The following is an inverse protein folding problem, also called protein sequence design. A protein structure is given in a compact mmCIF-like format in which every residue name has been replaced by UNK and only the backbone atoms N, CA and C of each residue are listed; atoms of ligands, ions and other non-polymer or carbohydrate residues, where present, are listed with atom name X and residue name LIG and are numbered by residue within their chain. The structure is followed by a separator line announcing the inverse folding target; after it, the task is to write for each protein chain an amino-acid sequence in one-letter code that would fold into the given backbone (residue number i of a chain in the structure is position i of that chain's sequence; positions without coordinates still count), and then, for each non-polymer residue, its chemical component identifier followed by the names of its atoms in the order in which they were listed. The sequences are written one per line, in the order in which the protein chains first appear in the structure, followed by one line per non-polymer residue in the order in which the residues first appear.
data_IF_259590956461
#
_entry.id   IF_259590956461
#
_cell.length_a   1.000
_cell.length_b   1.000
_cell.length_c   1.000
_cell.angle_alpha   90.00
_cell.angle_beta   90.00
_cell.angle_gamma   90.00
#
_symmetry.space_group_name_H-M   'P 1'
#
loop_
_entity.id
_entity.type
_entity.pdbx_description
1 polymer ?
#
# COMPACT_ATOMS: atom_id res chain seq x y z
N UNK A 1 -1.55 -2.76 -12.04
CA UNK A 1 -1.97 -2.20 -13.55
C UNK A 1 -2.28 -0.89 -14.06
N UNK A 2 -3.53 -0.57 -13.31
CA UNK A 2 -3.91 0.83 -13.99
C UNK A 2 -3.09 1.77 -13.38
N UNK A 3 -2.36 2.55 -12.45
CA UNK A 3 -1.60 2.93 -12.35
C UNK A 3 -0.77 3.17 -13.28
N UNK A 4 -0.08 1.72 -13.44
CA UNK A 4 1.20 1.72 -14.31
C UNK A 4 0.61 2.42 -15.93
N UNK A 5 -0.76 2.15 -16.37
CA UNK A 5 -1.08 2.52 -17.36
C UNK A 5 -1.57 3.56 -17.79
N UNK A 6 -1.67 4.60 -16.88
CA UNK A 6 -1.45 5.84 -16.65
C UNK A 6 -0.34 6.76 -16.50
N UNK A 7 0.86 6.46 -15.96
CA UNK A 7 1.76 6.99 -15.76
C UNK A 7 2.64 6.94 -16.54
N UNK A 8 2.70 5.57 -17.49
CA UNK A 8 3.82 5.14 -18.76
C UNK A 8 3.10 6.05 -20.13
N UNK A 9 1.64 6.64 -20.31
CA UNK A 9 1.96 7.40 -21.12
C UNK A 9 2.20 8.85 -20.99
N UNK A 10 2.92 9.20 -19.47
CA UNK A 10 3.54 9.98 -19.02
C UNK A 10 5.11 9.98 -18.72
N UNK A 11 5.70 9.22 -19.14
CA UNK A 11 7.10 8.86 -19.26
C UNK A 11 7.68 10.17 -19.99
N UNK A 12 8.87 10.57 -19.74
CA UNK A 12 10.17 11.50 -20.30
C UNK A 12 10.99 10.98 -19.43
N UNK A 13 12.34 11.87 -20.36
CA UNK A 13 13.41 11.90 -19.67
C UNK A 13 13.94 11.59 -18.55
N UNK A 14 12.86 12.49 -17.87
CA UNK A 14 13.27 12.75 -16.25
C UNK A 14 12.44 12.04 -15.46
N UNK A 15 11.03 11.70 -16.13
CA UNK A 15 10.38 10.40 -15.36
C UNK A 15 10.38 9.42 -16.30
N UNK A 16 10.65 8.33 -15.13
CA UNK A 16 10.51 7.01 -16.16
C UNK A 16 9.82 6.69 -15.16
N UNK A 17 8.83 5.02 -16.09
CA UNK A 17 8.27 4.66 -15.23
C UNK A 17 8.64 3.12 -15.74
N UNK A 18 8.57 2.25 -13.74
CA UNK A 18 8.92 0.62 -14.20
C UNK A 18 8.04 -0.30 -13.95
N UNK A 19 7.88 -1.33 -14.74
CA UNK A 19 6.61 -2.29 -13.84
C UNK A 19 7.64 -3.40 -13.22
N UNK A 20 7.79 -3.87 -11.66
CA UNK A 20 7.76 -5.25 -11.22
C UNK A 20 7.68 -6.16 -11.94
N UNK A 21 8.01 -7.08 -12.35
CA UNK A 21 7.77 -8.46 -12.67
C UNK A 21 7.45 -9.60 -11.70
N UNK A 22 6.95 -10.44 -11.66
CA UNK A 22 6.51 -11.47 -11.07
C UNK A 22 5.39 -12.37 -11.06
N UNK A 23 4.87 -13.55 -10.65
CA UNK A 23 3.68 -13.58 -11.09
C UNK A 23 2.59 -13.24 -10.14
N UNK A 24 1.34 -12.55 -11.31
CA UNK A 24 0.05 -12.09 -10.70
C UNK A 24 -0.74 -12.79 -10.74
N UNK A 25 -1.74 -11.76 -9.78
CA UNK A 25 -3.07 -12.33 -9.04
C UNK A 25 -3.82 -11.79 -9.48
N UNK A 26 -4.79 -12.88 -10.39
CA UNK A 26 -6.06 -12.44 -11.32
C UNK A 26 -7.23 -11.37 -10.68
N UNK A 27 -7.29 -12.19 -9.22
CA UNK A 27 -8.22 -10.98 -8.39
C UNK A 27 -8.01 -9.47 -8.27
N UNK A 28 -6.75 -9.46 -7.69
CA UNK A 28 -6.51 -8.03 -7.12
C UNK A 28 -5.65 -7.04 -8.28
N UNK A 29 -4.97 -7.88 -9.78
CA UNK A 29 -3.65 -7.68 -9.99
C UNK A 29 -2.32 -7.05 -10.09
N UNK A 30 -2.22 -7.70 -8.25
CA UNK A 30 -0.71 -7.41 -8.59
C UNK A 30 0.10 -8.80 -8.18
N UNK A 31 1.45 -7.94 -8.76
CA UNK A 31 2.35 -9.06 -8.91
C UNK A 31 2.89 -9.59 -7.21
N UNK A 32 3.11 -10.89 -7.04
CA UNK A 32 3.72 -11.34 -6.01
C UNK A 32 4.83 -12.58 -5.95
N UNK A 33 5.04 -13.04 -5.34
CA UNK A 33 5.84 -14.12 -5.32
C UNK A 33 7.70 -13.60 -5.33
N UNK A 34 8.44 -14.71 -5.05
CA UNK A 34 9.88 -14.53 -5.03
C UNK A 34 10.49 -14.01 -6.13
N UNK A 35 10.18 -13.83 -7.32
CA UNK A 35 11.13 -12.94 -7.78
C UNK A 35 10.93 -11.37 -7.48
N UNK A 36 9.55 -11.15 -7.60
CA UNK A 36 9.01 -9.90 -6.50
C UNK A 36 9.93 -9.48 -5.65
N UNK A 37 9.93 -10.82 -4.86
CA UNK A 37 10.60 -9.64 -3.22
C UNK A 37 12.08 -9.69 -4.11
N UNK A 38 12.52 -10.57 -4.91
CA UNK A 38 14.17 -10.49 -4.31
C UNK A 38 14.31 -9.03 -5.21
N UNK A 39 13.75 -8.87 -6.21
CA UNK A 39 13.73 -7.42 -6.54
C UNK A 39 13.54 -6.05 -5.75
N UNK A 40 12.50 -6.30 -5.15
CA UNK A 40 12.01 -5.37 -4.40
C UNK A 40 13.23 -5.41 -2.54
N UNK A 41 13.85 -6.35 -2.35
CA UNK A 41 14.76 -6.47 -1.00
C UNK A 41 16.19 -5.81 -1.75
N UNK A 42 16.39 -5.51 -3.00
CA UNK A 42 17.37 -4.75 -3.56
C UNK A 42 17.04 -3.60 -3.88
N UNK A 43 16.42 -2.77 -3.56
CA UNK A 43 16.04 -1.36 -4.08
C UNK A 43 15.60 -0.82 -2.75
N UNK A 44 15.88 0.55 -2.76
CA UNK A 44 15.40 1.82 -2.31
C UNK A 44 14.49 2.69 -2.38
N UNK A 45 13.59 3.20 -1.91
CA UNK A 45 12.46 3.94 -2.18
C UNK A 45 12.56 5.40 -1.01
N UNK A 46 12.50 6.71 -1.59
CA UNK A 46 12.13 7.34 -0.96
C UNK A 46 10.75 7.45 -0.32
N UNK A 47 9.82 7.37 -1.06
CA UNK A 47 8.49 7.21 -1.13
C UNK A 47 7.94 6.02 -1.50
N UNK A 48 6.77 5.33 -0.80
CA UNK A 48 5.75 4.31 -0.87
C UNK A 48 4.84 4.57 -0.80
N UNK A 49 3.94 4.59 -1.89
CA UNK A 49 2.12 4.72 -1.81
C UNK A 49 1.48 3.34 -2.10
N UNK A 50 0.70 3.21 -1.07
CA UNK A 50 -0.35 1.43 -1.03
C UNK A 50 -1.47 1.98 -1.02
N UNK A 51 -2.28 0.49 -0.72
CA UNK A 51 -3.08 0.41 0.11
C UNK A 51 -3.69 -0.91 0.62
N UNK A 52 -4.88 -1.65 1.30
CA UNK A 52 -5.40 -2.40 1.97
C UNK A 52 -6.55 -2.33 2.02
N UNK A 53 -6.64 -3.73 1.71
CA UNK A 53 -8.32 -4.05 1.51
C UNK A 53 -8.99 -4.17 2.98
N UNK A 54 -8.55 -3.78 4.37
CA UNK A 54 -8.98 -3.30 5.79
C UNK A 54 -8.27 -2.87 6.54
N UNK A 55 -8.86 -1.66 7.37
CA UNK A 55 -7.83 -1.05 7.99
C UNK A 55 -8.83 -1.45 9.55
N UNK A 56 -8.20 -2.40 11.17
CA UNK A 56 -8.86 -2.52 12.17
C UNK A 56 -8.29 -2.10 13.44
N UNK A 57 -7.64 -1.83 14.43
CA UNK A 57 -7.29 -1.63 15.92
C UNK A 57 -5.84 -1.50 14.80
N UNK A 58 -5.57 -0.84 14.21
CA UNK A 58 -4.80 0.31 14.23
C UNK A 58 -3.10 -0.78 12.83
N UNK A 59 -4.08 -1.70 12.13
CA UNK A 59 -3.41 -2.82 11.39
C UNK A 59 -4.13 -2.61 10.04
N UNK A 60 -3.31 -2.74 8.95
CA UNK A 60 -3.84 -2.49 7.73
C UNK A 60 -3.46 -4.12 7.06
N UNK A 61 -4.67 -4.47 6.70
CA UNK A 61 -4.77 -5.87 6.34
C UNK A 61 -5.18 -6.08 4.62
N UNK A 62 -4.55 -7.55 4.51
CA UNK A 62 -4.49 -8.23 2.88
C UNK A 62 -5.48 -9.64 3.24
N UNK A 63 -5.69 -9.83 2.17
CA UNK A 63 -6.52 -11.05 2.03
C UNK A 63 -5.32 -12.47 1.92
N UNK A 64 -4.28 -11.91 1.30
CA UNK A 64 -3.24 -12.76 0.93
C UNK A 64 -1.65 -12.39 2.04
N UNK A 65 -1.34 -14.01 2.28
CA UNK A 65 -0.05 -13.56 3.26
C UNK A 65 1.21 -13.49 2.10
N UNK A 66 0.80 -13.80 0.52
CA UNK A 66 1.82 -13.71 -0.21
C UNK A 66 1.86 -12.28 -0.34
N UNK A 67 0.68 -11.55 -0.46
CA UNK A 67 0.94 -9.96 -0.46
C UNK A 67 1.13 -9.50 0.46
N UNK A 68 1.09 -9.83 1.76
CA UNK A 68 0.86 -9.00 2.97
C UNK A 68 2.75 -9.57 3.03
N UNK A 69 3.38 -9.83 2.71
CA UNK A 69 4.76 -10.58 2.66
C UNK A 69 5.22 -9.05 1.24
N UNK A 70 5.36 -9.52 0.08
CA UNK A 70 5.93 -8.42 -0.74
C UNK A 70 5.41 -7.23 -0.20
N UNK A 71 4.50 -6.90 0.39
CA UNK A 71 3.91 -5.11 1.12
C UNK A 71 5.19 -4.38 2.26
N UNK A 72 5.37 -5.82 2.88
CA UNK A 72 6.40 -5.95 4.25
C UNK A 72 8.06 -5.31 3.57
N UNK A 73 8.50 -5.93 2.65
CA UNK A 73 9.62 -5.89 2.03
C UNK A 73 9.91 -4.71 1.79
N UNK A 74 8.52 -4.19 0.79
CA UNK A 74 8.27 -2.72 0.07
C UNK A 74 8.34 -2.01 1.36
N UNK A 75 7.86 -1.98 2.21
CA UNK A 75 8.06 -0.73 3.59
C UNK A 75 9.08 -1.01 3.95
N UNK A 76 9.49 -1.78 4.58
CA UNK A 76 11.05 -2.10 5.52
C UNK A 76 11.97 -1.01 4.27
N UNK A 77 11.87 -0.99 2.99
CA UNK A 77 12.73 -0.15 1.79
C UNK A 77 12.69 0.88 2.05
N UNK A 78 11.56 1.66 2.60
CA UNK A 78 11.01 2.82 2.26
C UNK A 78 10.90 3.87 2.54
N UNK A 79 11.66 5.20 3.01
CA UNK A 79 11.87 6.07 3.82
C UNK A 79 10.52 6.72 4.43
N UNK A 80 9.71 7.29 3.06
CA UNK A 80 8.05 7.61 3.98
C UNK A 80 7.51 6.58 2.94
N UNK A 81 6.37 6.56 3.41
CA UNK A 81 4.84 5.54 3.76
C UNK A 81 4.01 6.28 3.88
N UNK A 82 3.11 6.20 2.65
CA UNK A 82 1.27 6.35 2.84
C UNK A 82 0.46 5.66 1.99
N UNK A 83 -0.30 5.55 3.66
CA UNK A 83 -1.54 4.46 3.02
C UNK A 83 -2.49 5.15 2.42
N UNK A 84 -3.43 4.89 1.48
CA UNK A 84 -4.43 5.53 0.60
C UNK A 84 -5.65 4.40 0.71
N UNK A 85 -6.18 4.66 1.43
CA UNK A 85 -7.60 4.03 1.32
C UNK A 85 -8.79 5.28 1.29
N UNK A 86 -10.19 4.80 1.01
CA UNK A 86 -11.32 5.06 0.70
C UNK A 86 -12.10 4.60 2.24
N UNK A 87 -12.81 5.22 3.20
CA UNK A 87 -13.41 5.27 4.31
C UNK A 87 -13.96 4.04 4.59
N UNK A 88 -14.32 3.24 3.47
CA UNK A 88 -15.24 1.96 3.28
C UNK A 88 -14.40 0.89 3.85
N UNK A 89 -13.00 0.95 3.79
CA UNK A 89 -12.17 0.40 4.51
C UNK A 89 -11.61 0.15 5.61
N UNK A 90 -12.17 1.24 6.61
CA UNK A 90 -11.90 1.72 8.06
C UNK A 90 -12.55 0.90 8.76
N UNK A 91 -12.12 0.11 9.42
CA UNK A 91 -13.05 -0.82 10.64
C UNK A 91 -13.45 -2.49 9.51
N UNK A 92 -12.23 -2.52 8.73
CA UNK A 92 -12.98 -4.00 8.36
C UNK A 92 -11.38 -4.76 8.44
N UNK A 93 -12.11 -5.93 8.63
CA UNK A 93 -11.23 -6.94 8.87
C UNK A 93 -10.84 -7.85 7.96
N UNK A 94 -9.56 -8.39 7.65
CA UNK A 94 -9.27 -9.07 6.78
C UNK A 94 -8.17 -10.19 7.64
N UNK A 95 -7.74 -11.16 6.29
CA UNK A 95 -7.05 -12.37 6.63
C UNK A 95 -5.51 -12.30 7.12
N UNK A 96 -4.61 -11.34 7.16
CA UNK A 96 -3.24 -11.29 6.79
C UNK A 96 -3.40 -9.58 7.52
N UNK A 97 -2.64 -9.04 8.72
CA UNK A 97 -2.20 -8.10 8.92
C UNK A 97 -0.67 -8.11 8.23
N UNK A 98 -0.41 -6.55 7.96
CA UNK A 98 1.11 -5.93 7.01
C UNK A 98 2.03 -4.86 7.51
N UNK A 99 0.85 -4.31 8.39
CA UNK A 99 1.80 -2.92 9.13
C UNK A 99 1.26 -2.48 9.77
N UNK A 100 1.32 -2.25 10.82
CA UNK A 100 1.00 -1.04 11.97
C UNK A 100 0.44 0.43 11.21
N UNK A 101 -0.33 1.16 11.81
CA UNK A 101 -0.84 2.49 11.15
C UNK A 101 0.38 3.10 11.82
N UNK A 102 1.11 3.45 13.00
CA UNK A 102 1.88 4.13 13.28
C UNK A 102 2.97 4.15 12.99
N UNK A 103 3.65 3.12 12.01
CA UNK A 103 4.96 2.82 11.07
C UNK A 103 5.07 3.90 10.16
N UNK A 104 3.87 4.63 9.72
CA UNK A 104 2.98 5.00 8.69
C UNK A 104 3.37 6.72 8.71
N UNK A 105 3.83 7.54 7.62
CA UNK A 105 3.92 8.76 7.77
C UNK A 105 2.28 9.37 7.79
N UNK A 106 1.81 8.92 6.71
CA UNK A 106 -0.09 8.83 6.55
C UNK A 106 -1.04 8.46 6.40
N UNK A 107 -1.73 8.27 6.96
CA UNK A 107 -3.12 7.47 5.69
C UNK A 107 -3.78 9.01 4.97
N UNK A 108 -3.87 8.57 3.65
CA UNK A 108 -5.01 9.77 2.80
C UNK A 108 -6.10 8.81 2.63
N UNK A 109 -7.42 9.35 3.12
CA UNK A 109 -8.58 9.06 2.71
C UNK A 109 -9.58 10.41 2.08
N UNK A 110 -10.50 9.58 1.79
CA UNK A 110 -11.40 10.84 2.00
C UNK A 110 -12.47 11.15 2.71
N UNK A 111 -13.34 12.47 3.01
CA UNK A 111 -14.14 12.85 4.30
C UNK A 111 -15.61 12.22 4.29
N UNK A 112 -15.97 10.99 3.68
CA UNK A 112 -17.27 10.59 3.39
C UNK A 112 -17.62 10.57 5.16
N UNK A 113 -16.66 10.07 5.73
CA UNK A 113 -16.76 9.52 7.40
C UNK A 113 -16.08 9.61 8.30
N UNK A 114 -16.39 10.63 9.17
CA UNK A 114 -15.64 11.43 10.04
C UNK A 114 -15.44 10.46 10.80
N UNK A 115 -16.27 10.02 11.44
CA UNK A 115 -16.52 8.71 12.75
C UNK A 115 -15.28 7.94 12.45
N UNK A 116 -15.21 7.56 11.29
CA UNK A 116 -14.74 6.42 10.60
C UNK A 116 -12.65 6.85 10.66
N UNK A 117 -12.63 8.48 10.36
CA UNK A 117 -11.43 8.92 10.05
C UNK A 117 -11.21 9.01 11.56
N UNK A 118 -11.77 9.22 12.70
CA UNK A 118 -11.26 9.49 14.42
C UNK A 118 -10.57 8.14 14.80
N UNK A 119 -11.21 7.25 14.80
CA UNK A 119 -10.96 5.99 14.97
C UNK A 119 -9.10 5.79 14.38
N UNK A 120 -8.82 6.10 13.51
CA UNK A 120 -7.22 6.05 13.07
C UNK A 120 -6.57 7.44 13.39
N UNK A 121 -6.91 8.55 13.39
CA UNK A 121 -6.05 9.80 13.80
C UNK A 121 -5.34 9.58 15.18
N UNK A 122 -5.60 8.40 16.16
CA UNK A 122 -4.67 8.12 17.37
C UNK A 122 -3.39 7.49 17.12
N UNK A 123 -3.70 6.57 15.54
CA UNK A 123 -2.80 5.75 15.43
C UNK A 123 -1.34 6.70 14.29
N UNK A 124 -2.39 7.84 13.64
CA UNK A 124 -1.27 8.35 12.54
C UNK A 124 -2.14 9.47 12.14
N UNK A 125 -0.97 10.76 11.19
CA UNK A 125 -1.87 11.53 10.56
C UNK A 125 -2.91 10.71 9.43
N UNK A 126 -3.60 12.09 9.31
CA UNK A 126 -4.87 12.06 8.21
C UNK A 126 -5.21 12.52 7.86
N UNK A 127 -4.52 12.70 6.63
CA UNK A 127 -4.87 13.76 4.99
C UNK A 127 -6.06 13.50 4.35
N UNK A 128 -7.08 14.45 3.91
CA UNK A 128 -8.22 14.12 3.55
C UNK A 128 -8.78 14.97 2.88
#
# INVERSE_FOLDING_TARGET
LPVFNILIKKQTLHFRVYLLGGEMRDLTEAFVGEMTNQLLSQLRFSKMFFSSNGVKDGLAMTSSIEEAYTQQIALSHSLEKYLLIDSSKIGKDDFSSFCELRELNAVLTDNNDLEKKEKIESYVEVIS
#
